data_IF_310909594042
#
_entry.id   IF_310909594042
#
_cell.length_a   1.000
_cell.length_b   1.000
_cell.length_c   1.000
_cell.angle_alpha   90.00
_cell.angle_beta   90.00
_cell.angle_gamma   90.00
#
_symmetry.space_group_name_H-M   'P 1'
#
loop_
_entity.id
_entity.type
_entity.pdbx_description
1 polymer ?
#
# COMPACT_ATOMS: atom_id res chain seq x y z
N UNK A 1 7.55 -12.22 -12.59
CA UNK A 1 6.89 -11.69 -13.66
C UNK A 1 6.80 -10.01 -13.65
N UNK A 2 7.55 -9.57 -14.68
CA UNK A 2 6.91 -8.49 -14.75
C UNK A 2 5.35 -8.32 -15.26
N UNK A 3 5.15 -6.93 -14.38
CA UNK A 3 3.61 -6.87 -14.79
C UNK A 3 3.75 -6.11 -16.30
N UNK A 4 2.95 -6.81 -17.38
CA UNK A 4 2.72 -6.95 -18.80
C UNK A 4 1.77 -4.98 -18.24
N UNK A 5 2.54 -3.91 -18.62
CA UNK A 5 1.79 -2.84 -18.19
C UNK A 5 0.64 -2.13 -19.07
N UNK A 6 -0.17 -3.62 -19.60
CA UNK A 6 -1.75 -3.10 -20.00
C UNK A 6 -2.70 -3.65 -19.58
N UNK A 7 -2.83 -4.57 -18.69
CA UNK A 7 -3.80 -5.30 -18.39
C UNK A 7 -4.00 -5.29 -16.48
N UNK A 8 -2.51 -5.45 -15.99
CA UNK A 8 -2.53 -5.52 -14.72
C UNK A 8 -3.69 -4.58 -13.84
N UNK A 9 -3.66 -3.14 -13.77
CA UNK A 9 -4.26 -2.50 -13.27
C UNK A 9 -6.12 -1.92 -13.96
N UNK A 10 -6.34 -3.53 -14.88
CA UNK A 10 -7.36 -3.21 -15.27
C UNK A 10 -8.68 -4.04 -14.12
N UNK A 11 -8.62 -4.62 -13.28
CA UNK A 11 -8.85 -5.24 -12.62
C UNK A 11 -8.29 -4.95 -11.10
N UNK A 12 -9.09 -5.33 -9.66
CA UNK A 12 -8.47 -5.27 -8.10
C UNK A 12 -7.93 -6.25 -8.16
N UNK A 13 -6.34 -6.40 -7.66
CA UNK A 13 -5.86 -7.39 -6.93
C UNK A 13 -6.56 -8.01 -5.40
N UNK A 14 -7.44 -8.34 -5.47
CA UNK A 14 -7.92 -8.15 -3.80
C UNK A 14 -8.92 -10.01 -3.97
N UNK A 15 -8.40 -10.61 -2.63
CA UNK A 15 -9.22 -11.85 -2.11
C UNK A 15 -9.44 -11.72 -0.80
N UNK A 16 -10.62 -11.77 -0.66
CA UNK A 16 -11.63 -12.38 0.83
C UNK A 16 -11.71 -13.41 1.34
N UNK A 17 -11.10 -13.62 2.72
CA UNK A 17 -10.94 -14.59 3.23
C UNK A 17 -12.17 -14.64 4.61
N UNK A 18 -12.78 -15.32 4.58
CA UNK A 18 -13.76 -15.02 6.18
C UNK A 18 -12.53 -16.02 7.55
N UNK A 19 -12.68 -15.17 8.62
CA UNK A 19 -11.83 -15.74 9.20
C UNK A 19 -12.54 -15.77 10.72
N UNK A 20 -11.83 -16.64 11.88
CA UNK A 20 -13.10 -16.45 13.40
C UNK A 20 -12.54 -15.32 13.81
N UNK A 21 -13.71 -14.34 14.55
CA UNK A 21 -13.48 -13.12 14.63
C UNK A 21 -12.67 -13.10 16.12
N UNK A 22 -13.13 -13.63 17.00
CA UNK A 22 -12.16 -14.52 18.46
C UNK A 22 -10.71 -13.80 18.37
N UNK A 23 -9.65 -14.15 17.64
CA UNK A 23 -8.92 -13.46 17.36
C UNK A 23 -8.07 -12.58 16.32
N UNK A 24 -8.85 -11.41 16.06
CA UNK A 24 -8.33 -10.80 15.08
C UNK A 24 -8.74 -9.73 15.46
N UNK A 25 -8.44 -8.50 16.08
CA UNK A 25 -8.50 -7.17 16.05
C UNK A 25 -8.89 -6.90 14.14
N UNK A 26 -10.15 -6.15 13.92
CA UNK A 26 -10.58 -5.73 12.99
C UNK A 26 -9.46 -4.68 12.33
N UNK A 27 -9.12 -4.28 11.21
CA UNK A 27 -8.16 -2.80 10.90
C UNK A 27 -9.09 -2.25 9.46
N UNK A 28 -9.31 -0.58 10.20
CA UNK A 28 -10.73 0.35 9.80
C UNK A 28 -9.92 0.34 8.10
N UNK A 29 -10.91 0.37 7.35
CA UNK A 29 -11.04 0.57 5.50
C UNK A 29 -11.11 2.33 5.70
N UNK A 30 -10.19 3.08 5.25
CA UNK A 30 -10.99 4.25 5.42
C UNK A 30 -11.15 4.77 3.80
N UNK A 31 -12.43 5.01 3.23
CA UNK A 31 -13.36 5.11 2.33
C UNK A 31 -12.76 6.43 1.94
N UNK A 32 -12.38 7.38 2.11
CA UNK A 32 -12.22 8.58 2.18
C UNK A 32 -10.26 9.08 2.51
N UNK A 33 -10.34 8.64 1.43
CA UNK A 33 -8.46 9.58 1.32
C UNK A 33 -8.20 10.46 0.42
N UNK A 34 -7.69 12.01 0.80
CA UNK A 34 -7.10 12.11 -0.53
C UNK A 34 -5.47 11.79 -0.34
N UNK A 35 -5.00 10.93 0.50
CA UNK A 35 -3.89 10.62 0.67
C UNK A 35 -3.15 9.34 -0.90
N UNK A 36 -3.76 9.19 -1.55
CA UNK A 36 -3.40 8.40 -2.70
C UNK A 36 -3.68 9.67 -3.79
N UNK A 37 -4.10 10.90 -3.90
CA UNK A 37 -3.99 11.84 -4.64
C UNK A 37 -3.27 12.83 -4.87
N UNK A 38 -2.71 13.07 -4.14
CA UNK A 38 -1.83 14.89 -3.98
C UNK A 38 -0.23 14.41 -3.98
N UNK A 39 0.53 14.96 -4.90
CA UNK A 39 1.81 15.14 -4.84
C UNK A 39 2.73 16.31 -3.93
N UNK A 40 2.05 16.36 -2.77
CA UNK A 40 2.87 16.94 -1.42
C UNK A 40 3.41 15.41 -0.51
N UNK A 41 3.96 14.90 -0.84
CA UNK A 41 5.14 14.32 0.24
C UNK A 41 4.38 13.42 1.23
N UNK A 42 2.94 13.21 1.45
CA UNK A 42 2.34 12.43 1.79
C UNK A 42 3.05 10.92 2.60
N UNK A 43 3.43 11.13 4.41
CA UNK A 43 3.90 9.82 4.83
C UNK A 43 3.13 8.91 5.14
N UNK A 44 3.78 7.72 4.32
CA UNK A 44 2.81 6.32 4.47
C UNK A 44 4.00 5.87 5.25
N UNK A 45 3.16 4.23 5.70
CA UNK A 45 4.05 3.30 6.09
C UNK A 45 2.74 1.97 5.19
N UNK A 46 3.62 1.06 5.22
CA UNK A 46 3.49 -0.31 4.56
C UNK A 46 3.51 -1.65 6.02
N UNK A 47 2.58 -1.87 6.59
CA UNK A 47 2.39 -2.61 7.65
C UNK A 47 2.23 -4.04 7.11
N UNK A 48 3.15 -4.74 7.53
CA UNK A 48 3.26 -6.01 6.76
C UNK A 48 4.39 -7.28 6.97
N UNK A 49 4.25 -8.71 6.12
CA UNK A 49 5.44 -9.54 6.95
C UNK A 49 6.43 -9.76 5.24
N UNK A 50 7.36 -8.74 5.04
CA UNK A 50 8.06 -8.92 3.92
C UNK A 50 9.04 -10.31 4.21
N UNK A 51 9.14 -11.23 3.49
CA UNK A 51 10.02 -12.38 3.15
C UNK A 51 11.41 -12.33 2.89
N UNK A 52 12.10 -13.06 2.46
CA UNK A 52 13.39 -13.48 2.01
C UNK A 52 13.20 -12.88 0.65
N UNK A 53 14.65 -11.87 0.21
CA UNK A 53 14.53 -11.58 -1.25
C UNK A 53 15.05 -12.72 -1.71
N UNK A 54 14.76 -12.94 -2.92
CA UNK A 54 15.06 -14.00 -3.99
C UNK A 54 16.46 -13.96 -4.00
N UNK A 55 16.98 -12.59 -4.30
CA UNK A 55 18.28 -13.05 -4.26
C UNK A 55 19.03 -11.81 -2.92
N UNK A 56 20.04 -12.72 -2.86
CA UNK A 56 20.96 -12.89 -1.12
C UNK A 56 22.06 -12.22 -1.13
N UNK A 57 22.44 -11.72 -2.34
CA UNK A 57 24.17 -11.59 -2.87
C UNK A 57 24.45 -10.85 -4.03
N UNK A 58 25.03 -9.72 -3.89
CA UNK A 58 26.02 -9.54 -4.85
C UNK A 58 25.09 -8.08 -5.44
N UNK A 59 25.67 -7.58 -6.81
CA UNK A 59 24.76 -6.27 -7.42
C UNK A 59 23.65 -6.91 -8.72
N UNK A 60 22.54 -6.90 -8.29
CA UNK A 60 21.19 -7.50 -9.30
C UNK A 60 20.58 -6.20 -9.46
N UNK A 61 20.71 -6.20 -10.48
CA UNK A 61 19.42 -4.41 -11.45
C UNK A 61 20.17 -3.56 -10.60
N UNK A 62 21.32 -2.97 -10.03
CA UNK A 62 21.50 -2.39 -9.56
C UNK A 62 21.77 -2.13 -8.08
N UNK A 63 21.11 -3.03 -7.80
CA UNK A 63 20.54 -3.08 -6.06
C UNK A 63 21.41 -4.13 -5.48
N UNK A 64 22.12 -3.69 -4.06
CA UNK A 64 23.05 -4.73 -3.41
C UNK A 64 22.64 -5.57 -2.45
N UNK A 65 22.19 -6.60 -2.74
CA UNK A 65 21.34 -7.45 -2.20
C UNK A 65 21.83 -8.08 -0.91
N UNK A 66 23.26 -8.34 -0.68
CA UNK A 66 23.77 -8.44 0.62
C UNK A 66 23.82 -7.38 1.65
N UNK A 67 24.05 -6.32 1.45
CA UNK A 67 23.40 -5.00 2.30
C UNK A 67 21.90 -4.71 2.17
N UNK A 68 21.11 -5.61 1.16
CA UNK A 68 19.99 -5.55 1.73
C UNK A 68 19.66 -6.08 2.57
N UNK A 69 19.91 -7.70 2.06
CA UNK A 69 19.33 -8.80 2.85
C UNK A 69 20.10 -8.78 4.43
N UNK A 70 21.34 -8.54 4.34
CA UNK A 70 22.38 -8.43 5.70
C UNK A 70 22.12 -7.20 6.99
N UNK A 71 21.93 -5.88 6.61
CA UNK A 71 21.85 -4.69 6.57
C UNK A 71 20.19 -3.71 7.10
N UNK A 72 19.92 -3.70 5.92
CA UNK A 72 18.05 -3.63 6.07
C UNK A 72 17.12 -4.32 6.69
N UNK A 73 17.33 -5.66 6.46
CA UNK A 73 16.42 -6.65 6.58
C UNK A 73 17.19 -7.67 8.06
N UNK A 74 18.50 -7.71 8.34
CA UNK A 74 18.97 -8.07 9.68
C UNK A 74 18.93 -9.66 9.00
N UNK A 75 18.86 -10.02 8.27
CA UNK A 75 18.48 -11.44 7.95
C UNK A 75 17.22 -11.75 8.83
N UNK A 76 16.25 -11.70 9.49
CA UNK A 76 15.00 -11.74 10.00
C UNK A 76 13.85 -11.87 9.24
N UNK A 77 13.14 -12.94 9.27
CA UNK A 77 12.56 -13.25 8.17
C UNK A 77 11.18 -13.65 8.80
N UNK A 78 9.72 -13.03 8.89
CA UNK A 78 8.81 -14.34 9.34
C UNK A 78 8.02 -13.47 10.81
N UNK A 79 8.19 -12.26 10.38
CA UNK A 79 8.09 -11.00 11.38
C UNK A 79 7.33 -9.77 10.63
N UNK A 80 6.18 -9.54 11.63
CA UNK A 80 5.46 -8.29 11.31
C UNK A 80 6.52 -6.82 11.20
N UNK A 81 6.54 -5.70 9.77
CA UNK A 81 7.63 -4.62 9.73
C UNK A 81 6.31 -3.57 9.26
N UNK A 82 7.07 -2.63 9.84
CA UNK A 82 6.43 -1.30 9.44
C UNK A 82 8.15 -0.65 8.14
N UNK A 83 7.33 -0.37 7.36
CA UNK A 83 7.97 -0.12 6.42
C UNK A 83 7.41 1.52 5.67
N UNK A 84 8.26 2.75 6.38
CA UNK A 84 8.07 4.16 5.91
C UNK A 84 8.18 4.36 4.27
N UNK A 85 7.73 5.42 3.81
CA UNK A 85 7.61 5.82 2.12
C UNK A 85 6.53 7.48 2.28
N UNK A 86 7.13 7.19 1.19
CA UNK A 86 5.84 8.40 0.21
C UNK A 86 5.27 8.37 -0.93
N UNK A 87 4.14 8.55 -1.12
CA UNK A 87 3.23 8.22 -2.29
C UNK A 87 3.95 9.53 -3.23
N UNK A 88 4.36 8.53 -4.49
CA UNK A 88 5.30 9.22 -5.30
C UNK A 88 4.89 9.32 -6.78
N UNK A 89 3.65 8.55 -7.24
CA UNK A 89 2.38 8.39 -8.33
C UNK A 89 1.33 8.09 -7.62
N UNK A 90 0.85 9.62 -8.22
CA UNK A 90 -0.45 9.27 -7.97
C UNK A 90 -1.77 8.32 -8.32
N UNK A 91 -2.84 8.46 -7.71
CA UNK A 91 -4.15 7.38 -8.76
C UNK A 91 -4.31 7.75 -10.18
N UNK A 92 -4.62 7.13 -10.83
CA UNK A 92 -4.60 7.22 -12.53
C UNK A 92 -3.45 7.96 -13.62
N UNK A 93 -2.70 8.28 -12.60
CA UNK A 93 -1.51 8.46 -13.52
C UNK A 93 -0.30 7.78 -13.43
N UNK A 94 -0.27 6.29 -13.22
CA UNK A 94 0.21 4.88 -14.15
C UNK A 94 -0.44 4.13 -15.18
N UNK A 95 0.71 4.19 -16.24
CA UNK A 95 -0.17 3.40 -17.17
C UNK A 95 -0.70 2.16 -17.11
N UNK A 96 -1.44 2.27 -17.84
CA UNK A 96 -2.66 0.67 -17.00
C UNK A 96 -3.82 1.32 -16.74
N UNK A 97 -3.63 2.43 -15.32
CA UNK A 97 -4.29 2.53 -14.61
C UNK A 97 -5.59 3.76 -15.00
N UNK A 98 -6.57 3.18 -16.02
CA UNK A 98 -7.94 3.73 -16.58
C UNK A 98 -8.87 3.90 -15.54
N UNK A 99 -8.96 3.47 -14.69
CA UNK A 99 -9.89 3.41 -13.26
C UNK A 99 -9.98 4.12 -12.23
N UNK A 100 -8.33 4.85 -12.21
CA UNK A 100 -7.79 5.58 -11.18
C UNK A 100 -7.97 5.23 -10.15
N UNK A 101 -7.89 3.91 -9.26
CA UNK A 101 -7.35 3.01 -8.18
C UNK A 101 -5.98 2.18 -7.78
N UNK A 102 -4.92 3.01 -8.61
CA UNK A 102 -3.66 2.34 -8.47
C UNK A 102 -2.34 3.38 -8.13
N UNK A 103 -2.14 3.71 -7.01
CA UNK A 103 -1.31 4.45 -6.83
C UNK A 103 0.29 4.14 -6.45
N UNK A 104 1.40 4.81 -6.55
CA UNK A 104 2.87 4.42 -6.31
C UNK A 104 3.07 4.90 -5.00
N UNK A 105 4.25 3.76 -4.39
CA UNK A 105 4.80 4.60 -3.13
C UNK A 105 6.46 3.80 -3.19
N UNK A 106 6.91 4.64 -2.63
CA UNK A 106 8.50 3.98 -2.61
C UNK A 106 9.02 3.53 -1.52
N UNK A 107 8.15 2.97 -0.22
CA UNK A 107 8.34 1.99 1.26
C UNK A 107 8.87 1.17 0.59
N UNK A 108 10.04 0.43 1.51
CA UNK A 108 10.66 -0.56 1.24
C UNK A 108 9.67 -1.94 1.46
N UNK A 109 9.66 -2.47 0.03
CA UNK A 109 9.09 -4.32 0.70
C UNK A 109 10.03 -5.11 0.26
N UNK A 110 9.57 -6.27 0.18
CA UNK A 110 9.94 -7.18 -0.81
C UNK A 110 8.90 -8.22 -1.05
N UNK A 111 9.16 -9.69 -2.03
CA UNK A 111 8.51 -10.32 -2.01
C UNK A 111 7.75 -10.73 -0.34
N UNK A 112 6.16 -11.41 -0.26
CA UNK A 112 5.36 -11.87 1.08
C UNK A 112 4.84 -10.43 1.94
N UNK A 113 5.08 -9.38 1.16
CA UNK A 113 4.03 -8.04 1.63
C UNK A 113 3.28 -7.79 0.52
N UNK A 114 2.90 -8.74 -0.65
CA UNK A 114 1.98 -8.51 -0.81
C UNK A 114 0.20 -8.52 0.15
N UNK A 115 -0.54 -7.61 -0.26
CA UNK A 115 -1.89 -7.82 0.72
C UNK A 115 -1.85 -7.25 2.01
N UNK A 116 -0.48 -6.15 2.15
CA UNK A 116 -0.54 -5.23 3.27
C UNK A 116 -0.59 -3.83 3.31
N UNK A 117 -1.51 -3.71 4.49
CA UNK A 117 -2.25 -2.23 4.66
C UNK A 117 -1.01 -0.99 4.43
N UNK A 118 -1.58 -0.26 3.68
CA UNK A 118 -1.32 1.52 3.46
C UNK A 118 -1.82 2.16 4.27
N UNK A 119 -1.02 2.86 5.19
CA UNK A 119 -1.56 3.43 6.01
C UNK A 119 -1.05 4.89 6.32
N UNK A 120 -2.00 6.21 6.30
CA UNK A 120 -1.56 7.47 6.65
C UNK A 120 -0.40 7.55 8.17
N UNK A 121 0.99 7.91 8.24
CA UNK A 121 1.94 7.43 9.01
C UNK A 121 1.82 8.30 10.07
N UNK A 122 1.80 9.95 9.53
CA UNK A 122 1.57 11.06 10.68
C UNK A 122 -0.11 11.29 10.93
N UNK A 123 -0.69 10.96 9.58
CA UNK A 123 -2.41 11.37 10.02
C UNK A 123 -3.06 10.83 10.57
N UNK A 124 -2.92 9.64 10.72
CA UNK A 124 -3.61 8.18 11.28
C UNK A 124 -4.77 7.67 10.56
N UNK A 125 -5.48 6.52 11.31
CA UNK A 125 -7.05 6.71 10.42
C UNK A 125 -6.81 5.11 10.09
N UNK A 126 -7.72 4.68 9.67
CA UNK A 126 -7.42 2.79 9.20
C UNK A 126 -6.56 3.14 7.40
N UNK A 127 -6.48 1.51 7.33
CA UNK A 127 -5.82 1.43 5.93
C UNK A 127 -6.96 2.29 4.75
N UNK A 128 -5.78 3.08 3.79
CA UNK A 128 -6.38 3.58 3.00
C UNK A 128 -6.24 2.81 1.25
N UNK A 129 -5.01 1.90 1.75
CA UNK A 129 -4.73 1.25 0.45
C UNK A 129 -4.45 -0.17 0.54
N UNK A 130 -4.03 -0.52 -0.27
CA UNK A 130 -3.28 -2.82 -0.25
C UNK A 130 -2.05 -2.66 -1.21
N UNK A 131 -1.54 -3.14 -0.20
CA UNK A 131 0.55 -3.12 -1.19
C UNK A 131 0.16 -4.36 -2.12
N UNK A 132 0.56 -4.60 -3.34
CA UNK A 132 0.12 -5.92 -4.42
C UNK A 132 1.30 -5.93 -5.27
N UNK A 133 2.18 -5.11 -5.62
CA UNK A 133 3.12 -5.22 -6.39
C UNK A 133 4.17 -4.04 -6.45
N UNK A 134 5.37 -4.19 -6.61
CA UNK A 134 6.50 -3.29 -6.99
C UNK A 134 7.66 -3.89 -7.68
N UNK A 135 8.35 -3.30 -8.58
CA UNK A 135 9.70 -3.13 -9.43
C UNK A 135 10.90 -2.37 -8.62
N UNK A 136 11.99 -2.87 -8.31
CA UNK A 136 12.96 -2.65 -7.48
C UNK A 136 13.55 -0.99 -7.91
N UNK A 137 14.04 -0.35 -7.14
CA UNK A 137 14.53 1.08 -7.35
C UNK A 137 13.63 2.02 -8.88
N UNK A 138 12.42 1.87 -8.95
CA UNK A 138 11.49 2.30 -9.82
C UNK A 138 10.25 2.61 -8.64
N UNK A 139 8.79 1.65 -8.64
CA UNK A 139 7.86 1.54 -7.70
C UNK A 139 7.25 0.71 -6.90
N UNK A 140 6.67 0.80 -5.89
CA UNK A 140 5.85 0.16 -5.24
C UNK A 140 4.60 0.47 -5.87
N UNK A 141 3.36 -0.62 -5.96
CA UNK A 141 1.95 -0.10 -6.42
C UNK A 141 0.86 -0.77 -5.18
N UNK A 142 -0.15 0.18 -5.02
CA UNK A 142 -0.72 -0.23 -4.22
C UNK A 142 -2.47 0.31 -4.33
N UNK A 143 -3.66 -0.70 -4.05
CA UNK A 143 -4.67 -0.53 -4.66
C UNK A 143 -5.56 0.65 -3.71
N UNK A 144 -5.79 2.27 -3.71
CA UNK A 144 -6.38 2.73 -3.44
C UNK A 144 -7.82 2.78 -3.17
N UNK A 145 -8.55 3.09 -1.71
CA UNK A 145 -9.88 2.52 -1.53
C UNK A 145 -11.07 3.74 -1.54
N UNK A 146 -10.12 5.03 -2.28
CA UNK A 146 -11.19 6.27 -2.43
C UNK A 146 -11.51 6.24 -3.55
N UNK A 147 -11.29 5.43 -4.38
CA UNK A 147 -12.26 5.71 -6.19
C UNK A 147 -13.67 4.98 -6.16
N UNK A 148 -14.52 5.95 -6.32
CA UNK A 148 -16.04 5.29 -6.26
C UNK A 148 -16.39 3.76 -7.16
N UNK A 149 -15.36 3.45 -8.13
CA UNK A 149 -15.46 1.83 -8.16
C UNK A 149 -14.98 1.03 -6.95
N UNK A 150 -13.36 1.56 -6.66
CA UNK A 150 -13.04 0.65 -5.52
C UNK A 150 -14.11 0.42 -4.64
N UNK A 151 -14.81 1.51 -3.80
CA UNK A 151 -15.56 1.61 -3.27
C UNK A 151 -16.92 0.81 -3.74
N UNK A 152 -17.66 0.83 -4.30
CA UNK A 152 -18.10 0.08 -4.76
C UNK A 152 -18.04 -1.26 -4.81
N UNK A 153 -16.71 -1.96 -5.05
CA UNK A 153 -16.65 -3.12 -5.31
C UNK A 153 -15.95 -3.83 -3.90
N UNK A 154 -15.39 -2.76 -3.22
CA UNK A 154 -15.63 -3.27 -1.66
C UNK A 154 -16.54 -3.51 -0.44
N UNK A 155 -18.03 -2.18 -1.19
CA UNK A 155 -19.22 -2.63 -0.45
C UNK A 155 -19.64 -4.34 -1.04
N UNK A 156 -19.43 -4.48 -2.46
CA UNK A 156 -20.06 -5.75 -2.59
C UNK A 156 -19.54 -7.24 -1.93
N UNK A 157 -18.07 -6.76 -1.74
CA UNK A 157 -17.27 -7.84 -0.97
C UNK A 157 -17.58 -8.03 0.17
N UNK A 158 -18.67 -6.91 0.94
CA UNK A 158 -18.84 -6.99 2.43
C UNK A 158 -17.94 -5.74 3.48
N UNK A 159 -16.91 -5.56 2.81
CA UNK A 159 -15.61 -4.04 3.71
C UNK A 159 -16.89 -2.87 3.29
N UNK A 160 -16.93 -2.02 4.46
CA UNK A 160 -17.68 -1.33 4.98
C UNK A 160 -16.35 -0.47 5.22
N UNK A 161 -16.05 0.80 4.40
CA UNK A 161 -15.19 1.69 4.36
C UNK A 161 -16.03 3.34 4.66
N UNK A 162 -16.06 2.85 6.18
CA UNK A 162 -16.65 3.83 7.44
C UNK A 162 -15.32 5.24 7.56
N UNK A 163 -14.25 4.72 7.78
CA UNK A 163 -13.38 5.09 8.50
C UNK A 163 -12.89 6.97 7.35
N UNK A 164 -12.71 7.54 7.70
CA UNK A 164 -11.81 9.09 7.40
C UNK A 164 -10.81 8.89 7.48
N UNK A 165 -9.94 9.07 6.69
CA UNK A 165 -8.15 8.73 6.56
C UNK A 165 -7.66 10.62 7.07
N UNK A 166 -7.57 10.80 8.06
CA UNK A 166 -7.02 11.95 7.97
C UNK A 166 -7.38 12.51 9.55
N UNK A 167 -6.88 13.42 10.49
CA UNK A 167 -7.48 14.62 11.59
C UNK A 167 -8.71 15.72 10.90
N UNK A 168 -9.69 15.88 11.76
CA UNK A 168 -10.58 17.14 11.59
C UNK A 168 -9.92 18.58 11.67
N UNK A 169 -10.12 18.90 10.55
CA UNK A 169 -9.21 20.24 10.17
C UNK A 169 -10.09 21.10 11.10
N UNK A 170 -9.57 22.01 11.88
CA UNK A 170 -10.20 22.78 12.90
C UNK A 170 -10.83 23.82 12.30
N UNK A 171 -11.76 23.58 12.18
CA UNK A 171 -13.16 24.82 12.26
C UNK A 171 -12.14 25.91 12.54
N UNK A 172 -11.88 26.93 11.68
CA UNK A 172 -11.85 28.30 11.78
C UNK A 172 -12.81 28.92 11.87
N UNK A 173 -13.01 29.24 13.21
CA UNK A 173 -14.16 30.07 13.71
C UNK A 173 -13.42 31.33 13.27
N UNK A 174 -13.89 31.84 12.46
CA UNK A 174 -13.76 33.43 12.28
C UNK A 174 -14.55 34.13 12.91
N UNK A 175 -13.95 34.84 13.46
CA UNK A 175 -14.28 36.06 14.32
C UNK A 175 -13.90 37.55 13.97
#
# INVERSE_FOLDING_TARGET
MPATEGDAFSYIDIAIMKVDPEKIMPVEVAGNSDFEKVATLQSVCIVGFPGPPYERTGIVDGVDWEWVDQHLFGQAYGFKRVAPGVVHRSSGTIGGDEIGWVFGHDATTLGGNSGSGVFAWHDGGGAFGLHFAGNSLDTNCAHGFSSPLARTLLRALGILCEGRAGPRGNEVDEA
#
